data_IF_752513512834
#
_entry.id   IF_752513512834
#
_cell.length_a   1.000
_cell.length_b   1.000
_cell.length_c   1.000
_cell.angle_alpha   90.00
_cell.angle_beta   90.00
_cell.angle_gamma   90.00
#
_symmetry.space_group_name_H-M   'P 1'
#
loop_
_entity.id
_entity.type
_entity.pdbx_description
1 polymer ?
#
# COMPACT_ATOMS: atom_id res chain seq x y z
N UNK A 1 20.59 12.06 9.80
CA UNK A 1 19.43 12.49 8.78
C UNK A 1 19.27 10.62 7.90
N UNK A 2 18.20 10.60 8.09
CA UNK A 2 17.60 9.31 6.99
C UNK A 2 17.84 8.71 6.07
N UNK A 3 18.87 7.39 5.94
CA UNK A 3 19.33 7.09 4.53
C UNK A 3 18.47 6.41 3.63
N UNK A 4 17.71 5.82 4.26
CA UNK A 4 16.59 4.82 3.03
C UNK A 4 15.48 5.88 2.34
N UNK A 5 15.62 5.97 0.95
CA UNK A 5 15.18 6.57 0.35
C UNK A 5 13.47 6.46 -0.15
N UNK A 6 12.79 7.68 0.24
CA UNK A 6 11.42 7.73 0.67
C UNK A 6 10.89 8.13 -1.04
N UNK A 7 10.04 7.70 -1.01
CA UNK A 7 9.09 8.20 -2.20
C UNK A 7 7.41 8.31 -1.69
N UNK A 8 7.28 9.47 -1.74
CA UNK A 8 6.08 10.23 -1.45
C UNK A 8 4.92 10.29 -2.50
N UNK A 9 3.85 9.60 -2.82
CA UNK A 9 2.90 10.10 -3.91
C UNK A 9 2.01 11.04 -3.20
N UNK A 10 1.60 11.81 -3.79
CA UNK A 10 1.16 13.26 -3.74
C UNK A 10 -0.33 13.51 -4.80
N UNK A 11 -1.18 14.01 -4.62
CA UNK A 11 -2.65 13.95 -5.41
C UNK A 11 -2.77 16.04 -5.24
N UNK A 12 -4.10 15.83 -4.89
CA UNK A 12 -4.63 17.37 -4.79
C UNK A 12 -5.32 17.68 -3.35
N UNK A 13 -5.10 16.86 -2.41
CA UNK A 13 -5.60 16.80 -1.25
C UNK A 13 -4.54 17.25 0.00
N UNK A 14 -4.23 18.73 0.30
CA UNK A 14 -2.97 19.55 0.65
C UNK A 14 -2.94 19.39 2.11
N UNK A 15 -3.89 19.74 2.90
CA UNK A 15 -3.84 19.53 4.41
C UNK A 15 -3.97 18.35 4.75
N UNK A 16 -4.47 17.41 3.89
CA UNK A 16 -4.06 15.17 3.98
C UNK A 16 -2.70 15.13 3.88
N UNK A 17 -2.01 15.70 2.37
CA UNK A 17 -0.80 15.22 2.33
C UNK A 17 -0.04 15.85 3.43
N UNK A 18 0.40 17.06 3.95
CA UNK A 18 0.48 17.78 5.20
C UNK A 18 0.76 16.87 6.12
N UNK A 19 -0.24 16.02 6.82
CA UNK A 19 -0.27 15.27 7.88
C UNK A 19 0.98 14.22 7.63
N UNK A 20 0.84 13.56 6.45
CA UNK A 20 1.52 12.22 6.33
C UNK A 20 2.90 12.96 6.27
N UNK A 21 3.54 13.85 5.28
CA UNK A 21 4.19 14.29 5.43
C UNK A 21 5.31 14.97 6.52
N UNK A 22 4.64 15.47 7.64
CA UNK A 22 5.09 15.81 8.64
C UNK A 22 5.76 14.53 9.60
N UNK A 23 5.76 13.42 9.43
CA UNK A 23 6.39 12.07 9.40
C UNK A 23 7.51 11.58 8.79
N UNK A 24 7.77 12.47 7.30
CA UNK A 24 8.36 12.22 6.41
C UNK A 24 9.63 13.54 7.22
N UNK A 25 9.30 14.96 7.29
CA UNK A 25 9.98 15.92 7.94
C UNK A 25 10.78 15.58 9.19
N UNK A 26 10.05 14.99 10.01
CA UNK A 26 10.80 14.44 11.74
C UNK A 26 11.72 13.74 11.08
N UNK A 27 12.10 12.42 10.33
CA UNK A 27 13.15 11.90 9.81
C UNK A 27 14.12 12.38 8.62
N UNK A 28 13.87 13.38 8.55
CA UNK A 28 14.86 13.88 7.58
C UNK A 28 15.49 13.46 6.28
N UNK A 29 14.89 12.69 5.33
CA UNK A 29 15.82 11.51 4.61
C UNK A 29 16.13 12.29 3.54
N UNK A 30 17.75 12.16 3.87
CA UNK A 30 18.89 12.40 2.52
C UNK A 30 18.32 12.55 1.20
N UNK A 31 17.04 11.43 0.35
CA UNK A 31 16.77 11.88 -0.54
C UNK A 31 15.28 11.52 -0.95
N UNK A 32 14.47 12.26 -1.23
CA UNK A 32 13.00 12.07 -1.05
C UNK A 32 12.89 12.27 -2.52
N UNK A 33 11.99 11.47 -2.82
CA UNK A 33 11.24 11.31 -3.98
C UNK A 33 9.72 11.79 -4.05
N UNK A 34 9.37 12.48 -4.81
CA UNK A 34 7.43 13.36 -4.87
C UNK A 34 7.39 13.01 -6.22
N UNK A 35 6.07 12.13 -6.35
CA UNK A 35 5.63 12.14 -7.18
C UNK A 35 3.89 12.79 -7.36
N UNK A 36 3.81 13.01 -8.07
CA UNK A 36 1.84 14.23 -8.31
C UNK A 36 1.45 14.19 -9.74
N UNK A 37 0.40 12.96 -9.46
CA UNK A 37 -0.50 13.04 -11.01
C UNK A 37 -0.35 14.07 -11.25
N UNK A 38 -1.32 14.18 -12.38
CA UNK A 38 -1.75 15.62 -13.10
C UNK A 38 -2.91 15.71 -12.74
N UNK A 39 -3.30 16.77 -12.91
CA UNK A 39 -4.92 17.42 -12.84
C UNK A 39 -5.99 16.51 -13.60
N UNK A 40 -7.24 16.19 -13.67
CA UNK A 40 -7.80 15.47 -14.45
C UNK A 40 -8.98 16.94 -15.59
N UNK A 41 -8.39 16.57 -16.50
CA UNK A 41 -8.91 17.51 -17.79
C UNK A 41 -10.44 17.98 -17.44
N UNK A 42 -11.37 17.51 -17.09
CA UNK A 42 -12.77 17.97 -16.55
C UNK A 42 -12.93 17.94 -15.71
N UNK A 43 -11.97 17.99 -14.12
CA UNK A 43 -12.08 19.19 -13.38
C UNK A 43 -11.94 20.46 -13.03
N UNK A 44 -13.35 21.25 -13.11
CA UNK A 44 -13.10 22.50 -12.88
C UNK A 44 -12.03 23.00 -11.43
N UNK A 45 -11.21 23.49 -11.12
CA UNK A 45 -10.27 23.73 -9.91
C UNK A 45 -9.19 23.00 -9.90
N UNK A 46 -9.30 21.66 -9.99
CA UNK A 46 -8.04 20.79 -9.89
C UNK A 46 -6.61 21.07 -9.87
N UNK A 47 -6.41 21.46 -10.93
CA UNK A 47 -5.10 22.31 -11.65
C UNK A 47 -4.70 23.26 -10.51
N UNK A 48 -5.43 24.02 -9.74
CA UNK A 48 -5.10 25.16 -8.53
C UNK A 48 -4.49 24.12 -7.60
N UNK A 49 -5.26 23.11 -7.07
CA UNK A 49 -5.27 22.43 -5.66
C UNK A 49 -4.26 21.34 -6.21
N UNK A 50 -3.85 20.66 -7.31
CA UNK A 50 -2.67 20.13 -7.17
C UNK A 50 -1.69 20.98 -7.05
N UNK A 51 -1.59 22.30 -7.62
CA UNK A 51 -0.07 23.07 -7.78
C UNK A 51 -0.39 23.17 -6.56
N UNK A 52 -0.98 23.88 -5.80
CA UNK A 52 -1.43 24.59 -4.13
C UNK A 52 -0.29 23.21 -3.17
N UNK A 53 -1.38 21.57 -3.05
CA UNK A 53 -0.23 20.48 -2.88
C UNK A 53 0.93 20.47 -3.32
N UNK A 54 1.67 20.18 -4.36
CA UNK A 54 3.14 20.08 -5.01
C UNK A 54 4.16 21.57 -4.03
N UNK A 55 3.44 22.55 -4.26
CA UNK A 55 4.32 23.94 -3.35
C UNK A 55 3.91 24.11 -2.11
N UNK A 56 3.10 23.43 -1.27
CA UNK A 56 2.90 22.97 -0.33
C UNK A 56 3.96 22.02 0.48
N UNK A 57 3.90 21.00 -0.23
CA UNK A 57 5.06 20.21 0.05
C UNK A 57 6.25 20.55 0.03
N UNK A 58 6.97 20.87 -0.82
CA UNK A 58 8.68 21.65 -1.27
C UNK A 58 8.89 22.55 -0.25
N UNK A 59 8.05 23.58 -0.50
CA UNK A 59 7.99 24.45 0.93
C UNK A 59 8.46 23.80 2.20
N UNK A 60 8.04 22.72 2.77
CA UNK A 60 8.69 22.35 4.07
C UNK A 60 9.97 21.55 4.06
N UNK A 61 9.96 21.90 3.55
CA UNK A 61 11.80 21.14 3.03
C UNK A 61 12.15 21.84 3.64
N UNK A 62 13.20 21.70 4.91
CA UNK A 62 13.84 22.58 5.62
C UNK A 62 15.48 22.28 6.25
N UNK A 63 15.52 20.86 5.83
CA UNK A 63 17.26 20.62 5.84
C UNK A 63 17.54 20.24 4.44
N UNK A 64 18.81 19.63 4.50
CA UNK A 64 19.71 19.00 3.43
C UNK A 64 18.85 17.79 2.47
N UNK A 65 18.49 17.81 1.68
CA UNK A 65 18.01 16.68 1.03
C UNK A 65 17.69 16.68 -0.25
N UNK A 66 18.15 15.74 -1.07
CA UNK A 66 18.43 15.49 -2.29
C UNK A 66 16.77 15.04 -2.60
N UNK A 67 16.47 16.48 -2.74
CA UNK A 67 14.73 15.87 -3.59
C UNK A 67 14.91 16.09 -5.19
N UNK A 68 14.16 15.10 -5.57
CA UNK A 68 13.62 14.48 -7.27
C UNK A 68 11.51 14.68 -7.14
N UNK A 69 12.31 15.46 -8.48
CA UNK A 69 10.10 15.47 -8.36
C UNK A 69 9.55 14.84 -9.89
N UNK A 70 8.41 14.09 -9.79
CA UNK A 70 7.90 13.55 -10.70
C UNK A 70 6.55 14.18 -10.91
N UNK A 71 6.10 15.19 -11.52
CA UNK A 71 5.45 16.21 -11.81
C UNK A 71 4.13 15.77 -13.10
N UNK A 72 3.20 15.53 -13.15
CA UNK A 72 2.88 15.33 -14.46
C UNK A 72 1.64 16.00 -14.81
N UNK A 73 2.05 16.28 -16.19
CA UNK A 73 0.94 17.46 -16.62
C UNK A 73 -0.25 16.53 -16.99
N UNK A 74 -0.58 15.26 -16.78
CA UNK A 74 -2.09 14.37 -17.25
C UNK A 74 -1.99 13.55 -15.89
N UNK A 75 -3.44 12.99 -15.63
CA UNK A 75 -3.73 12.21 -14.85
C UNK A 75 -3.86 11.06 -15.40
N UNK A 76 -3.03 10.18 -14.56
CA UNK A 76 -2.87 8.91 -14.97
C UNK A 76 -3.86 7.77 -14.27
N UNK A 77 -4.15 8.62 -12.93
CA UNK A 77 -5.25 7.91 -12.19
C UNK A 77 -4.55 7.11 -11.15
N UNK A 78 -4.82 6.14 -10.55
CA UNK A 78 -4.51 5.53 -9.31
C UNK A 78 -3.28 4.32 -9.20
N UNK A 79 -4.09 3.64 -10.64
CA UNK A 79 -3.32 2.18 -10.96
C UNK A 79 -1.59 2.47 -11.20
N UNK A 80 -1.96 3.49 -13.04
CA UNK A 80 -0.85 3.89 -13.60
C UNK A 80 -0.03 4.81 -12.81
N UNK A 81 -0.59 5.79 -12.14
CA UNK A 81 0.14 6.73 -11.59
C UNK A 81 0.79 6.43 -10.49
N UNK A 82 0.38 5.32 -9.60
CA UNK A 82 1.24 4.93 -8.47
C UNK A 82 2.43 4.13 -8.67
N UNK A 83 2.44 2.88 -10.41
CA UNK A 83 2.76 2.31 -10.64
C UNK A 83 4.10 2.60 -11.31
N UNK A 84 3.81 3.54 -12.15
CA UNK A 84 4.72 4.71 -12.74
C UNK A 84 6.18 5.31 -11.56
N UNK A 85 5.07 5.59 -10.85
CA UNK A 85 5.95 6.24 -9.51
C UNK A 85 6.92 5.58 -9.07
N UNK A 86 6.43 4.32 -8.80
CA UNK A 86 7.50 3.23 -7.71
C UNK A 86 8.59 2.36 -9.04
N UNK A 87 8.00 2.36 -10.60
CA UNK A 87 8.85 2.30 -11.55
C UNK A 87 10.21 2.98 -11.18
N UNK A 88 9.88 4.51 -11.54
CA UNK A 88 10.62 5.36 -11.44
C UNK A 88 11.78 5.77 -10.03
N UNK A 89 11.16 5.18 -8.92
CA UNK A 89 11.82 5.46 -7.66
C UNK A 89 13.03 4.02 -7.92
N UNK A 90 12.65 2.99 -8.36
CA UNK A 90 13.56 1.70 -8.72
C UNK A 90 14.62 2.01 -9.93
N UNK A 91 14.16 2.46 -10.55
CA UNK A 91 15.28 2.87 -11.68
C UNK A 91 16.61 3.56 -11.34
N UNK A 92 16.62 4.33 -10.27
CA UNK A 92 17.14 5.28 -9.45
C UNK A 92 18.30 4.67 -8.08
N UNK A 93 17.06 3.46 -7.51
CA UNK A 93 17.45 2.87 -5.96
C UNK A 93 17.09 1.83 -5.99
N UNK A 94 18.16 1.07 -5.11
CA UNK A 94 17.82 -0.34 -5.05
C UNK A 94 16.75 -1.10 -3.80
N UNK A 95 16.21 0.20 -3.25
CA UNK A 95 15.29 -0.46 -2.13
C UNK A 95 14.50 1.44 -1.67
N UNK A 96 13.73 1.15 -1.23
CA UNK A 96 12.75 2.52 -0.42
C UNK A 96 11.75 2.61 0.32
N UNK A 97 10.99 3.63 0.69
CA UNK A 97 9.76 3.05 1.47
C UNK A 97 8.75 4.16 0.29
N UNK A 98 7.76 3.31 0.26
CA UNK A 98 6.68 3.97 -0.37
C UNK A 98 5.47 4.66 0.26
N UNK A 99 5.24 5.73 0.14
CA UNK A 99 4.35 6.42 1.56
C UNK A 99 2.74 7.39 0.21
N UNK A 100 1.83 7.07 0.38
CA UNK A 100 0.45 7.91 -0.77
C UNK A 100 -0.01 9.11 0.60
N UNK A 101 -0.60 9.93 0.42
CA UNK A 101 -0.85 11.28 0.56
C UNK A 101 -1.62 10.79 2.12
N UNK A 102 -2.30 10.37 2.19
CA UNK A 102 -2.88 9.77 3.34
C UNK A 102 -2.49 8.35 4.33
N UNK A 103 -0.95 8.10 3.94
CA UNK A 103 -0.42 7.59 5.38
C UNK A 103 -0.06 8.37 6.56
N UNK A 104 -0.62 8.24 7.74
CA UNK A 104 0.34 8.48 8.52
C UNK A 104 1.48 7.71 9.33
N UNK A 105 2.82 7.42 9.23
CA UNK A 105 3.26 6.78 9.61
C UNK A 105 3.70 7.02 11.10
N UNK A 106 3.89 6.06 12.29
CA UNK A 106 4.41 6.25 13.00
C UNK A 106 5.80 6.15 13.06
N UNK A 107 6.51 7.04 14.31
CA UNK A 107 8.12 7.38 14.20
C UNK A 107 8.72 6.36 14.34
N UNK A 108 8.57 4.93 14.61
CA UNK A 108 9.43 3.11 15.42
C UNK A 108 9.50 2.80 13.46
N UNK A 109 8.33 2.98 12.26
CA UNK A 109 8.38 2.70 11.13
C UNK A 109 9.48 2.75 10.56
N UNK A 110 10.64 4.13 10.35
CA UNK A 110 11.39 4.01 9.66
C UNK A 110 12.67 3.33 10.49
N UNK A 111 12.86 3.36 11.64
CA UNK A 111 14.10 2.50 11.84
C UNK A 111 13.54 0.84 11.89
N UNK A 112 12.51 0.89 11.84
CA UNK A 112 11.84 -0.95 11.34
C UNK A 112 12.02 -1.69 9.82
N UNK A 113 11.59 0.22 9.15
CA UNK A 113 11.94 -0.59 7.59
C UNK A 113 13.49 -0.46 7.02
N UNK A 114 14.15 0.27 8.36
CA UNK A 114 15.85 0.44 7.34
C UNK A 114 16.35 -0.94 7.93
N UNK A 115 15.96 -1.37 8.99
CA UNK A 115 16.73 -2.30 9.75
C UNK A 115 16.10 -3.81 8.95
N UNK A 116 15.14 -3.66 8.28
CA UNK A 116 14.70 -4.73 7.67
C UNK A 116 14.85 -4.90 5.87
N UNK A 117 14.95 -3.94 6.01
CA UNK A 117 15.46 -3.68 4.33
C UNK A 117 16.96 -4.22 4.37
N UNK A 118 17.36 -3.83 5.17
CA UNK A 118 19.13 -4.54 5.15
C UNK A 118 19.29 -5.50 5.40
N UNK A 119 18.43 -6.31 6.90
CA UNK A 119 18.22 -7.97 7.15
C UNK A 119 17.63 -8.68 5.96
N UNK A 120 16.87 -8.52 5.23
CA UNK A 120 16.07 -9.26 3.72
C UNK A 120 16.97 -9.12 2.83
N UNK A 121 17.66 -7.96 2.38
CA UNK A 121 18.58 -7.55 1.19
C UNK A 121 18.55 -8.26 -0.06
N UNK A 122 18.85 -9.58 0.39
CA UNK A 122 18.85 -10.79 0.06
C UNK A 122 18.22 -12.05 -0.34
N UNK A 123 17.08 -11.93 0.94
CA UNK A 123 16.58 -13.10 0.89
C UNK A 123 15.07 -13.26 -0.50
N UNK A 124 15.04 -13.83 -0.87
CA UNK A 124 14.02 -13.44 -2.37
C UNK A 124 13.02 -14.00 -1.46
N UNK A 125 12.47 -14.69 -0.47
CA UNK A 125 11.03 -14.87 -0.20
C UNK A 125 10.60 -13.84 0.44
N UNK A 126 11.19 -12.84 0.51
CA UNK A 126 10.78 -11.84 1.44
C UNK A 126 10.76 -10.36 0.32
N UNK A 127 9.25 -9.78 -0.18
CA UNK A 127 9.46 -9.27 -1.24
C UNK A 127 9.05 -7.39 -0.73
N UNK A 128 8.02 -7.19 0.60
CA UNK A 128 7.33 -6.47 0.93
C UNK A 128 7.81 -6.46 2.76
N UNK A 129 7.92 -5.12 3.22
CA UNK A 129 7.73 -4.35 4.62
C UNK A 129 6.60 -3.73 4.81
N UNK A 130 5.18 -4.18 5.43
CA UNK A 130 3.89 -3.45 5.45
C UNK A 130 4.62 -2.61 6.95
N UNK A 131 3.60 -1.14 7.23
CA UNK A 131 3.37 -1.13 7.94
C UNK A 131 1.90 -1.40 9.05
N UNK A 132 0.76 -1.54 7.94
CA UNK A 132 0.23 -1.96 8.74
C UNK A 132 0.06 -3.24 9.45
N UNK A 133 -0.99 -3.23 10.46
CA UNK A 133 -1.47 -4.07 11.05
C UNK A 133 -2.84 -3.95 11.29
N UNK A 134 -3.61 -4.94 10.72
CA UNK A 134 -5.09 -4.21 10.67
C UNK A 134 -5.82 -5.56 11.18
N UNK A 135 -5.16 -6.69 11.81
CA UNK A 135 -5.93 -7.70 12.29
C UNK A 135 -5.75 -7.74 13.66
N UNK A 136 -6.51 -7.45 14.62
CA UNK A 136 -7.60 -7.73 15.83
C UNK A 136 -7.22 -8.76 16.34
N UNK A 137 -6.64 -8.94 17.83
CA UNK A 137 -6.94 -10.01 18.75
C UNK A 137 -6.01 -11.09 18.47
N UNK A 138 -5.05 -10.83 17.45
CA UNK A 138 -4.00 -11.97 16.92
C UNK A 138 -2.40 -11.25 17.26
N UNK A 139 -1.98 -11.91 18.23
CA UNK A 139 -0.39 -11.50 18.74
C UNK A 139 0.47 -12.34 17.95
N UNK A 140 0.95 -11.25 17.22
CA UNK A 140 2.28 -11.53 16.71
C UNK A 140 3.26 -11.92 17.77
N UNK A 141 4.32 -13.20 17.90
CA UNK A 141 4.92 -13.35 18.94
C UNK A 141 6.65 -12.41 19.46
N UNK A 142 6.85 -12.33 18.06
CA UNK A 142 8.09 -11.04 17.78
C UNK A 142 7.76 -9.92 17.18
N UNK A 143 8.73 -9.53 17.20
CA UNK A 143 8.17 -7.79 16.55
C UNK A 143 7.62 -7.95 15.52
N UNK A 144 7.71 -8.46 14.38
CA UNK A 144 7.18 -8.82 13.04
C UNK A 144 6.86 -10.09 12.72
N UNK A 145 5.96 -10.65 12.11
CA UNK A 145 5.14 -11.95 11.30
C UNK A 145 5.63 -11.70 10.02
N UNK A 146 5.68 -12.98 9.53
CA UNK A 146 5.19 -13.13 7.32
C UNK A 146 4.21 -13.46 7.34
N UNK A 147 3.57 -12.83 6.48
CA UNK A 147 2.17 -13.31 6.07
C UNK A 147 2.26 -13.22 4.37
N UNK A 148 1.47 -14.27 3.74
CA UNK A 148 0.72 -14.16 2.73
C UNK A 148 0.07 -13.31 1.99
N UNK A 149 -0.52 -12.22 3.23
CA UNK A 149 -1.59 -11.21 3.15
C UNK A 149 -0.76 -10.20 3.28
N UNK A 150 -1.66 -9.09 2.00
CA UNK A 150 -0.74 -8.01 1.62
C UNK A 150 -1.40 -7.00 1.87
N UNK A 151 -0.86 -5.86 2.56
CA UNK A 151 -1.41 -3.89 2.31
C UNK A 151 -0.41 -3.51 1.86
N UNK A 152 -0.43 -2.35 1.74
CA UNK A 152 0.02 -1.01 1.00
C UNK A 152 0.28 0.36 1.42
N UNK A 153 -0.57 0.26 2.38
CA UNK A 153 -0.93 1.31 3.19
C UNK A 153 0.75 1.88 4.29
N UNK A 154 1.63 2.81 3.61
CA UNK A 154 3.18 3.17 3.74
C UNK A 154 3.62 1.88 3.71
N UNK A 155 4.71 1.19 2.98
CA UNK A 155 5.38 0.15 3.40
C UNK A 155 6.74 0.03 2.47
N UNK A 156 7.35 -0.86 2.63
CA UNK A 156 8.79 -0.77 1.98
C UNK A 156 8.76 -1.58 1.29
N UNK A 157 9.75 -1.72 0.25
CA UNK A 157 10.08 -2.81 -0.70
C UNK A 157 11.87 -2.75 -1.45
N UNK A 158 13.02 -3.56 -2.10
CA UNK A 158 13.49 -3.73 -2.99
C UNK A 158 13.17 -3.74 -4.47
N UNK A 159 13.84 -3.12 -5.16
CA UNK A 159 14.01 -3.03 -6.49
C UNK A 159 13.99 -4.58 -7.10
N UNK A 160 14.70 -5.44 -6.49
CA UNK A 160 14.95 -6.72 -6.61
C UNK A 160 13.55 -7.60 -6.79
N UNK A 161 12.65 -7.46 -5.39
CA UNK A 161 11.36 -7.75 -5.95
C UNK A 161 10.17 -6.94 -6.40
N UNK A 162 10.35 -5.74 -6.73
CA UNK A 162 9.03 -4.88 -7.39
C UNK A 162 9.88 -4.71 -8.81
N UNK A 163 10.79 -5.46 -9.69
CA UNK A 163 11.15 -6.14 -11.03
C UNK A 163 10.45 -6.72 -11.74
N UNK A 164 9.52 -7.38 -10.49
CA UNK A 164 8.66 -9.05 -10.94
C UNK A 164 6.73 -8.08 -11.27
N UNK A 165 6.80 -7.53 -11.16
CA UNK A 165 5.42 -6.23 -10.91
C UNK A 165 5.09 -7.08 -12.35
N UNK A 166 3.98 -7.71 -12.19
CA UNK A 166 3.01 -8.27 -13.25
C UNK A 166 1.85 -7.92 -13.04
N UNK A 167 1.50 -6.58 -13.68
CA UNK A 167 0.07 -5.76 -13.87
C UNK A 167 -0.62 -5.81 -14.94
N UNK A 168 -0.15 -6.49 -15.42
CA UNK A 168 -1.53 -7.70 -16.94
C UNK A 168 -1.71 -8.76 -16.14
N UNK A 169 -1.02 -9.32 -15.09
CA UNK A 169 -1.59 -10.81 -14.75
C UNK A 169 -1.16 -11.55 -15.43
N UNK A 170 -0.33 -11.60 -16.46
CA UNK A 170 0.05 -12.56 -17.36
C UNK A 170 -0.25 -14.16 -17.07
N UNK A 171 0.60 -14.06 -15.90
CA UNK A 171 -0.18 -16.09 -15.02
C UNK A 171 -1.02 -16.26 -14.94
N UNK A 172 -2.31 -15.41 -15.25
CA UNK A 172 -3.49 -15.91 -15.34
C UNK A 172 -4.02 -16.96 -16.46
N UNK A 173 -3.34 -16.82 -17.50
CA UNK A 173 -3.90 -17.52 -18.66
C UNK A 173 -2.68 -18.74 -18.49
N UNK A 174 -2.24 -19.34 -17.75
CA UNK A 174 -1.55 -19.86 -17.57
C UNK A 174 -2.43 -21.38 -16.91
N UNK A 175 -1.52 -22.62 -17.02
CA UNK A 175 -1.58 -23.77 -15.96
C UNK A 175 -1.28 -23.67 -14.07
N UNK A 176 -0.77 -22.38 -14.26
CA UNK A 176 -0.64 -22.35 -12.71
C UNK A 176 -1.35 -21.19 -12.15
N UNK A 177 -2.78 -20.47 -12.32
CA UNK A 177 -3.51 -20.25 -12.29
C UNK A 177 -4.15 -20.79 -10.89
N UNK A 178 -4.52 -21.66 -10.74
CA UNK A 178 -4.85 -22.16 -9.44
C UNK A 178 -3.89 -22.15 -8.19
N UNK A 179 -2.92 -22.42 -8.27
CA UNK A 179 -1.35 -22.57 -7.57
C UNK A 179 -1.48 -21.47 -7.02
N UNK A 180 -1.43 -20.41 -7.68
CA UNK A 180 -1.14 -18.63 -7.68
C UNK A 180 -2.16 -18.45 -6.73
N UNK A 181 -3.30 -18.12 -7.19
CA UNK A 181 -4.91 -17.73 -6.18
C UNK A 181 -5.07 -19.13 -5.00
N UNK A 182 -4.42 -19.68 -4.87
CA UNK A 182 -4.51 -20.88 -3.87
C UNK A 182 -3.25 -20.14 -2.42
N UNK A 183 -2.29 -19.79 -3.63
CA UNK A 183 -0.80 -19.27 -2.65
C UNK A 183 -1.50 -17.85 -2.11
N UNK A 184 -2.30 -17.09 -2.62
CA UNK A 184 -2.54 -15.45 -2.11
C UNK A 184 -3.59 -15.53 -0.60
N UNK A 185 -3.40 -16.50 -0.15
CA UNK A 185 -4.30 -16.82 1.46
C UNK A 185 -4.35 -17.45 2.30
N UNK A 186 -4.75 -17.64 3.19
CA UNK A 186 -5.17 -18.92 4.23
C UNK A 186 -5.56 -20.15 3.38
N UNK A 187 -5.02 -21.50 3.41
CA UNK A 187 -5.15 -23.01 3.54
C UNK A 187 -5.50 -22.68 1.85
N UNK A 188 -5.52 -21.58 0.50
CA UNK A 188 -6.35 -21.48 -0.62
C UNK A 188 -8.12 -21.05 -0.27
N UNK A 189 -8.79 -20.80 0.81
CA UNK A 189 -9.80 -20.90 1.00
C UNK A 189 -10.60 -19.17 0.58
N UNK A 190 -9.59 -18.59 0.49
CA UNK A 190 -9.76 -17.12 -0.18
C UNK A 190 -9.96 -17.30 -1.94
N UNK A 191 -10.08 -18.15 -2.09
CA UNK A 191 -10.16 -18.23 -3.77
C UNK A 191 -11.37 -17.57 -4.20
N UNK A 192 -12.44 -17.45 -3.98
CA UNK A 192 -13.44 -16.65 -4.47
C UNK A 192 -13.21 -15.51 -3.87
N UNK A 193 -12.85 -15.13 -3.08
CA UNK A 193 -12.62 -13.84 -2.88
C UNK A 193 -11.57 -12.94 -3.45
N UNK A 194 -10.36 -14.08 -4.54
CA UNK A 194 -9.26 -13.15 -5.25
C UNK A 194 -10.07 -12.82 -6.78
N UNK A 195 -11.04 -14.51 -7.22
CA UNK A 195 -11.42 -14.22 -7.98
C UNK A 195 -12.52 -13.41 -8.66
N UNK A 196 -13.07 -12.75 -7.44
CA UNK A 196 -14.33 -10.89 -7.32
C UNK A 196 -12.90 -10.30 -7.74
N UNK A 197 -11.91 -10.12 -7.23
CA UNK A 197 -11.18 -9.20 -7.36
C UNK A 197 -10.21 -9.32 -8.99
N UNK A 198 -10.18 -9.91 -9.47
CA UNK A 198 -9.73 -10.33 -10.78
C UNK A 198 -10.45 -9.64 -11.96
N UNK A 199 -11.80 -10.38 -11.71
CA UNK A 199 -13.01 -9.80 -12.60
C UNK A 199 -13.19 -8.19 -12.29
N UNK A 200 -13.18 -7.69 -11.16
CA UNK A 200 -13.17 -6.36 -10.88
C UNK A 200 -11.92 -5.45 -11.87
N UNK A 201 -10.83 -5.90 -11.53
CA UNK A 201 -10.08 -5.08 -12.56
C UNK A 201 -9.94 -5.58 -14.01
N UNK A 202 -10.57 -6.82 -14.95
CA UNK A 202 -10.80 -7.24 -15.94
C UNK A 202 -11.76 -6.16 -16.83
N UNK A 203 -12.67 -5.97 -15.89
CA UNK A 203 -14.12 -4.98 -15.99
C UNK A 203 -13.81 -3.55 -16.28
N UNK A 204 -12.39 -3.48 -15.76
CA UNK A 204 -12.07 -2.01 -15.09
C UNK A 204 -13.05 -1.26 -14.28
N UNK A 205 -14.03 -2.04 -13.65
CA UNK A 205 -14.42 -1.24 -12.09
C UNK A 205 -13.85 -0.86 -10.97
N UNK A 206 -12.49 -0.47 -10.96
CA UNK A 206 -11.48 -0.93 -10.05
C UNK A 206 -10.19 0.11 -10.64
N UNK A 207 -9.66 0.75 -10.00
CA UNK A 207 -7.98 0.94 -10.81
C UNK A 207 -6.65 0.84 -9.77
N UNK A 208 -6.82 -0.54 -9.55
CA UNK A 208 -5.93 -1.23 -8.69
C UNK A 208 -4.78 -1.27 -9.07
N UNK A 209 -3.42 -0.66 -8.79
CA UNK A 209 -2.33 -1.89 -8.41
C UNK A 209 -1.98 -2.80 -7.57
N UNK A 210 -2.15 -2.37 -6.12
CA UNK A 210 -1.79 -3.16 -5.06
C UNK A 210 -2.45 -4.44 -4.96
N UNK A 211 -3.81 -4.97 -5.79
CA UNK A 211 -3.93 -6.23 -6.12
C UNK A 211 -3.32 -7.13 -7.12
N UNK A 212 -2.65 -6.68 -7.99
CA UNK A 212 -1.60 -7.03 -8.74
C UNK A 212 -0.15 -7.23 -8.51
N UNK A 213 0.14 -6.37 -7.38
CA UNK A 213 1.45 -7.02 -6.63
C UNK A 213 1.14 -7.51 -5.62
N UNK A 214 0.09 -8.03 -5.27
CA UNK A 214 -0.54 -9.01 -4.09
C UNK A 214 -0.62 -10.47 -4.74
N UNK A 215 -0.55 -10.23 -6.38
CA UNK A 215 -0.64 -11.80 -7.40
C UNK A 215 0.65 -11.66 -7.66
N UNK A 216 1.45 -10.39 -7.80
CA UNK A 216 2.57 -10.91 -8.05
C UNK A 216 3.49 -11.91 -7.18
N UNK A 217 3.45 -11.21 -6.18
CA UNK A 217 4.26 -12.06 -4.76
C UNK A 217 3.65 -13.38 -4.59
N UNK A 218 2.61 -13.66 -4.73
CA UNK A 218 1.75 -14.82 -4.54
C UNK A 218 2.65 -16.08 -6.12
N UNK A 219 2.71 -15.15 -7.16
CA UNK A 219 3.19 -16.22 -8.07
C UNK A 219 4.07 -16.57 -8.07
N UNK A 220 5.41 -15.38 -7.13
CA UNK A 220 6.69 -16.02 -6.78
C UNK A 220 7.09 -16.32 -5.39
N UNK A 221 5.68 -16.86 -4.89
CA UNK A 221 6.18 -17.38 -3.50
C UNK A 221 6.58 -16.39 -2.76
N UNK A 222 6.19 -15.18 -2.88
CA UNK A 222 6.98 -14.67 -1.40
C UNK A 222 5.71 -14.13 -0.74
N UNK A 223 6.65 -13.64 0.86
CA UNK A 223 5.71 -13.17 1.77
C UNK A 223 6.16 -12.11 1.90
N UNK A 224 5.15 -10.65 3.04
CA UNK A 224 4.72 -9.94 3.08
C UNK A 224 5.49 -9.82 4.79
N UNK A 225 6.38 -8.92 5.50
CA UNK A 225 6.52 -8.45 6.77
C UNK A 225 5.29 -7.70 7.31
N UNK A 226 4.97 -7.63 8.51
CA UNK A 226 3.98 -7.55 9.27
C UNK A 226 4.37 -6.93 10.89
N UNK A 227 4.10 -5.92 11.10
CA UNK A 227 4.85 -5.23 12.38
C UNK A 227 3.47 -6.23 13.48
N UNK A 228 4.05 -6.47 14.67
CA UNK A 228 3.53 -6.66 15.60
C UNK A 228 1.97 -6.08 15.83
N UNK A 229 2.34 -4.15 16.02
CA UNK A 229 1.08 -3.49 16.00
C UNK A 229 1.21 -2.57 14.96
N UNK A 230 -0.13 -1.83 14.49
CA UNK A 230 0.33 -1.30 12.94
C UNK A 230 1.02 0.14 13.41
N UNK A 231 1.63 0.31 12.46
CA UNK A 231 2.74 1.50 12.70
C UNK A 231 2.19 2.26 11.42
N UNK A 232 1.16 2.33 11.13
CA UNK A 232 0.46 3.33 10.29
C UNK A 232 -0.82 3.66 10.34
N UNK A 233 -1.61 5.15 10.25
CA UNK A 233 -2.89 5.44 10.35
C UNK A 233 -2.91 5.96 8.91
N UNK A 234 -4.40 5.08 8.50
CA UNK A 234 -4.56 5.84 7.39
C UNK A 234 -6.03 6.77 7.19
N UNK A 235 -5.66 7.82 6.69
CA UNK A 235 -6.87 9.39 6.58
C UNK A 235 -7.22 9.68 5.72
N UNK A 236 -7.36 8.42 4.95
CA UNK A 236 -7.77 9.04 3.29
C UNK A 236 -9.71 8.89 3.11
N UNK A 237 -10.02 9.22 4.02
CA UNK A 237 -11.58 8.95 4.72
C UNK A 237 -12.32 10.15 4.30
N UNK A 238 -13.75 10.29 3.85
CA UNK A 238 -13.98 11.63 3.46
C UNK A 238 -14.90 11.73 1.73
N UNK A 239 -15.38 13.14 2.07
CA UNK A 239 -16.16 13.56 0.73
C UNK A 239 -15.10 13.26 -0.38
N UNK A 240 -13.76 13.99 0.25
CA UNK A 240 -12.58 13.59 -1.43
C UNK A 240 -11.97 12.83 -1.48
N UNK A 241 -11.87 11.61 -0.71
CA UNK A 241 -11.55 9.98 -0.74
C UNK A 241 -11.93 9.45 -2.27
N UNK A 242 -10.66 8.99 -3.16
CA UNK A 242 -11.21 8.12 -4.31
C UNK A 242 -11.50 6.99 -3.72
N UNK A 243 -11.50 6.47 -2.73
CA UNK A 243 -12.17 5.17 -2.42
C UNK A 243 -12.80 4.93 -1.20
N UNK A 244 -13.28 5.85 -0.77
CA UNK A 244 -13.63 5.61 1.03
C UNK A 244 -14.39 6.97 1.42
N UNK A 245 -15.67 6.86 0.88
CA UNK A 245 -16.68 8.19 1.38
C UNK A 245 -17.20 7.93 2.85
N UNK A 246 -16.67 7.29 3.92
CA UNK A 246 -17.00 7.48 4.92
C UNK A 246 -16.94 8.48 5.73
N UNK A 247 -17.50 9.25 6.78
CA UNK A 247 -17.01 10.18 7.35
C UNK A 247 -16.30 10.15 8.49
N UNK A 248 -16.20 9.00 9.00
CA UNK A 248 -15.25 8.35 10.53
C UNK A 248 -14.27 7.69 9.88
N UNK A 249 -12.68 7.62 9.93
CA UNK A 249 -12.09 6.81 10.08
C UNK A 249 -12.01 5.75 10.80
N UNK A 250 -12.36 4.41 10.60
CA UNK A 250 -12.55 3.22 11.32
C UNK A 250 -11.66 3.21 12.17
N UNK A 251 -11.79 2.54 13.83
CA UNK A 251 -10.29 2.25 14.78
C UNK A 251 -9.16 1.49 14.07
N UNK A 252 -9.80 0.19 13.19
CA UNK A 252 -8.68 -0.09 12.49
C UNK A 252 -7.38 0.66 12.20
N UNK A 253 -7.77 1.26 11.10
CA UNK A 253 -7.13 2.23 10.55
C UNK A 253 -6.21 3.14 11.04
N UNK A 254 -6.34 3.61 12.46
CA UNK A 254 -5.63 3.88 13.29
C UNK A 254 -4.56 3.56 14.23
N UNK A 255 -3.46 4.14 14.09
CA UNK A 255 -2.37 3.18 14.66
C UNK A 255 -2.31 4.67 15.95
N UNK A 256 -1.79 3.71 17.31
CA UNK A 256 -1.86 4.49 18.53
C UNK A 256 -0.49 4.00 19.13
N UNK A 257 0.26 3.31 18.42
CA UNK A 257 1.30 2.10 19.43
C UNK A 257 2.65 2.65 18.18
N UNK A 258 3.86 2.09 18.96
CA UNK A 258 5.13 2.51 18.29
C UNK A 258 5.57 0.88 18.30
N UNK A 259 6.71 0.34 17.78
CA UNK A 259 7.37 -0.85 18.25
C UNK A 259 8.79 -0.34 19.16
N UNK A 260 8.83 -1.36 20.10
CA UNK A 260 10.11 -1.17 20.40
C UNK A 260 11.24 -2.04 20.03
N UNK A 261 12.73 -1.57 20.08
CA UNK A 261 13.78 -1.68 19.69
C UNK A 261 14.69 -2.27 20.37
N UNK A 262 15.52 -3.28 21.05
CA UNK A 262 15.60 -3.98 19.20
C UNK A 262 14.61 -4.87 19.01
N UNK A 263 14.95 -4.68 17.90
CA UNK A 263 13.82 -5.79 17.37
C UNK A 263 13.95 -7.45 17.65
N UNK A 264 13.03 -8.33 18.13
CA UNK A 264 13.01 -9.65 17.96
C UNK A 264 12.44 -9.95 17.04
N UNK A 265 13.62 -10.78 16.18
CA UNK A 265 13.72 -11.38 15.01
C UNK A 265 12.83 -13.09 14.75
N UNK A 266 11.85 -13.17 14.03
CA UNK A 266 11.40 -14.25 14.13
C UNK A 266 12.77 -15.68 13.40
N UNK A 267 12.65 -16.94 14.49
CA UNK A 267 13.69 -17.76 13.51
C UNK A 267 13.25 -18.19 12.29
N UNK A 268 12.06 -18.41 12.22
CA UNK A 268 12.05 -19.11 10.84
C UNK A 268 10.94 -17.94 9.80
N UNK A 269 11.25 -18.17 8.52
CA UNK A 269 10.71 -17.30 7.44
C UNK A 269 9.74 -18.54 7.01
N UNK A 270 7.81 -17.97 7.59
CA UNK A 270 7.36 -18.65 7.07
C UNK A 270 6.04 -17.59 7.80
N UNK A 271 4.83 -18.18 7.33
CA UNK A 271 3.32 -17.17 7.12
C UNK A 271 3.04 -17.48 9.06
N UNK A 272 2.70 -16.69 9.59
CA UNK A 272 2.43 -16.81 10.49
C UNK A 272 0.99 -17.40 10.49
N UNK A 273 0.44 -18.51 11.19
CA UNK A 273 -0.65 -19.20 10.56
C UNK A 273 -1.92 -18.38 10.98
N UNK A 274 -1.99 -18.08 12.82
CA UNK A 274 -3.02 -17.65 13.03
C UNK A 274 -3.74 -16.17 12.87
N UNK A 275 -2.33 -15.47 12.33
CA UNK A 275 -2.06 -14.01 11.57
C UNK A 275 -3.05 -13.91 9.93
N UNK A 276 -2.61 -15.22 9.66
CA UNK A 276 -3.39 -16.04 8.03
C UNK A 276 -4.89 -15.73 8.27
N UNK A 277 -5.35 -16.70 9.15
CA UNK A 277 -6.33 -17.17 9.98
C UNK A 277 -7.13 -15.61 10.34
N UNK A 278 -6.72 -14.74 10.80
CA UNK A 278 -7.29 -13.76 11.39
C UNK A 278 -7.51 -12.40 10.46
N UNK A 279 -6.63 -12.39 9.24
CA UNK A 279 -6.86 -11.57 7.65
C UNK A 279 -7.85 -12.69 7.04
N UNK A 280 -8.27 -13.91 7.44
CA UNK A 280 -9.08 -14.58 6.23
C UNK A 280 -10.51 -13.98 6.50
N UNK A 281 -10.64 -14.55 8.70
CA UNK A 281 -11.98 -14.04 8.85
C UNK A 281 -11.87 -12.45 9.11
N UNK A 282 -11.31 -11.61 8.40
CA UNK A 282 -11.57 -10.28 8.08
C UNK A 282 -12.27 -9.82 7.57
N UNK A 283 -11.71 -10.63 6.25
CA UNK A 283 -11.79 -10.38 4.76
C UNK A 283 -13.42 -11.18 4.51
N UNK A 284 -13.87 -12.52 4.55
CA UNK A 284 -14.36 -13.41 4.51
C UNK A 284 -15.29 -13.50 5.58
N UNK A 285 -16.38 -12.05 6.13
CA UNK A 285 -17.28 -11.78 7.13
C UNK A 285 -18.40 -12.15 6.43
N UNK A 286 -19.83 -12.70 6.28
CA UNK A 286 -21.10 -13.07 6.04
C UNK A 286 -21.37 -11.72 5.54
N UNK A 287 -21.05 -11.15 5.81
CA UNK A 287 -21.61 -9.33 4.78
C UNK A 287 -20.94 -9.35 3.64
N UNK A 288 -19.45 -9.72 3.71
CA UNK A 288 -18.49 -9.68 2.49
C UNK A 288 -18.49 -10.56 1.78
N UNK A 289 -19.01 -11.82 2.35
CA UNK A 289 -19.78 -12.94 1.52
C UNK A 289 -20.62 -12.93 0.70
N UNK A 290 -21.67 -11.87 1.00
CA UNK A 290 -22.68 -11.66 0.45
C UNK A 290 -22.55 -11.03 -0.27
N UNK A 291 -22.27 -9.68 -0.32
CA UNK A 291 -21.56 -8.55 -1.08
C UNK A 291 -21.03 -9.29 -2.66
N UNK A 292 -20.04 -10.29 -2.40
CA UNK A 292 -19.11 -11.31 -3.32
C UNK A 292 -20.32 -11.33 -4.45
N UNK A 293 -21.01 -11.60 -3.73
CA UNK A 293 -22.21 -12.80 -4.74
C UNK A 293 -22.55 -11.30 -5.68
N UNK A 294 -22.77 -10.03 -5.29
CA UNK A 294 -23.49 -9.12 -5.64
C UNK A 294 -22.58 -8.65 -7.29
N UNK A 295 -22.79 -8.98 -8.01
CA UNK A 295 -22.57 -8.16 -9.76
C UNK A 295 -22.01 -6.33 -9.43
N UNK A 296 -20.90 -6.87 -9.89
CA UNK A 296 -20.34 -4.95 -10.16
C UNK A 296 -21.11 -3.83 -10.62
N UNK A 297 -21.56 -4.78 -11.77
CA UNK A 297 -23.04 -3.99 -12.74
C UNK A 297 -23.72 -3.01 -11.61
N UNK A 298 -24.52 -4.17 -10.81
CA UNK A 298 -25.59 -3.68 -9.94
C UNK A 298 -25.17 -2.45 -8.90
N UNK A 299 -23.90 -3.20 -8.58
CA UNK A 299 -23.13 -2.55 -7.08
C UNK A 299 -22.71 -1.14 -7.89
N UNK A 300 -22.41 -0.79 -9.41
CA UNK A 300 -22.30 0.46 -9.93
C UNK A 300 -23.24 1.30 -10.24
N UNK A 301 -24.66 0.48 -10.72
CA UNK A 301 -25.64 1.46 -10.75
C UNK A 301 -26.59 1.96 -9.65
N UNK A 302 -26.17 1.28 -8.52
CA UNK A 302 -26.75 1.51 -7.56
C UNK A 302 -26.06 2.71 -6.71
N UNK A 303 -24.50 2.96 -6.81
CA UNK A 303 -23.42 3.75 -6.05
C UNK A 303 -23.89 4.93 -7.43
N UNK A 304 -24.18 4.96 -8.73
CA UNK A 304 -24.53 6.36 -9.21
C UNK A 304 -25.92 6.99 -8.87
N UNK A 305 -26.95 5.69 -8.63
CA UNK A 305 -28.22 6.30 -8.04
C UNK A 305 -28.09 7.11 -6.62
N UNK A 306 -27.15 6.48 -5.28
CA UNK A 306 -26.90 6.91 -4.48
C UNK A 306 -26.08 8.48 -4.36
N UNK A 307 -25.22 8.77 -5.54
CA UNK A 307 -24.44 10.09 -5.82
C UNK A 307 -25.03 10.97 -6.28
N UNK A 308 -26.37 10.76 -7.43
CA UNK A 308 -27.06 11.77 -8.34
C UNK A 308 -27.62 12.19 -7.63
#
# INVERSE_FOLDING_TARGET
MYNIPILFIIFRRKDIALKSFERIKQVKPAKLYIACDGARENIKGEAELVKETQESILQQIDWECEVKTLFRTKNLGCCMGVYTAINWLFENEEKGIIIEDDCVLQQSFFPFAAELLDRYEKDERVAMIDAANYIKNVIIPDSYGFSRFKSTNGWATWKRAWKNMDLNMNWKNTLYFKSIIKNNGYDGKDIHYWKYRIKAIEHNYVSAWDWQWYFTMAAHNQLGIYPKTSLISNIGFGEDATHTTGSTIPSRYKANEEIVFPLQHPKYVVPYEDFEQGFYKSNNTFRNTILQLIPFSLKTILKKWIRG
#
